data_IF_089351452553
#
_entry.id   IF_089351452553
#
_cell.length_a   1.000
_cell.length_b   1.000
_cell.length_c   1.000
_cell.angle_alpha   90.00
_cell.angle_beta   90.00
_cell.angle_gamma   90.00
#
_symmetry.space_group_name_H-M   'P 1'
#
loop_
_entity.id
_entity.type
_entity.pdbx_description
1 polymer ?
#
# COMPACT_ATOMS: atom_id res chain seq x y z
N UNK A 1 2.03 -53.59 17.27
CA UNK A 1 1.67 -51.97 17.53
C UNK A 1 0.60 -51.65 17.96
N UNK A 2 0.08 -51.48 19.04
CA UNK A 2 -0.97 -50.93 19.45
C UNK A 2 -2.09 -50.42 18.67
N UNK A 3 -3.49 -50.33 18.42
CA UNK A 3 -4.22 -49.60 17.52
C UNK A 3 -4.10 -48.48 17.59
N UNK A 4 -3.97 -47.81 19.00
CA UNK A 4 -3.78 -46.07 19.54
C UNK A 4 -2.58 -45.33 19.04
N UNK A 5 -1.22 -46.34 18.99
CA UNK A 5 -0.34 -45.97 18.11
C UNK A 5 -0.74 -45.59 16.46
N UNK A 6 -1.38 -46.47 15.83
CA UNK A 6 -1.28 -46.62 14.70
C UNK A 6 -2.47 -45.31 14.47
N UNK A 7 -3.47 -45.20 14.97
CA UNK A 7 -4.70 -43.92 14.75
C UNK A 7 -4.06 -42.24 14.92
N UNK A 8 -3.26 -42.69 16.25
CA UNK A 8 -2.48 -41.21 16.44
C UNK A 8 -1.32 -40.88 15.40
N UNK A 9 -0.60 -41.54 14.64
CA UNK A 9 0.47 -41.31 13.72
C UNK A 9 -0.32 -41.04 12.30
N UNK A 10 -1.46 -41.55 11.92
CA UNK A 10 -2.49 -41.20 11.31
C UNK A 10 -2.87 -40.14 11.34
N UNK A 11 -3.41 -40.03 12.05
CA UNK A 11 -3.95 -38.27 12.76
C UNK A 11 -3.30 -37.04 12.59
N UNK A 12 -1.44 -37.79 12.76
CA UNK A 12 -0.58 -36.68 13.73
C UNK A 12 -0.39 -36.26 11.38
N UNK A 13 -0.53 -37.32 10.93
CA UNK A 13 0.04 -37.25 9.41
C UNK A 13 -0.72 -36.57 8.31
N UNK A 14 -1.65 -36.61 8.92
CA UNK A 14 -3.25 -35.94 7.98
C UNK A 14 -2.54 -34.73 8.61
N UNK A 15 -2.80 -34.04 9.37
CA UNK A 15 -2.88 -32.69 10.36
C UNK A 15 -1.67 -31.89 9.39
N UNK A 16 0.01 -32.70 9.57
CA UNK A 16 0.86 -32.05 9.01
C UNK A 16 0.90 -32.03 7.29
N UNK A 17 0.43 -33.04 6.91
CA UNK A 17 0.31 -33.03 5.16
C UNK A 17 -1.13 -31.99 5.05
N UNK A 18 -2.08 -31.62 5.69
CA UNK A 18 -2.89 -30.55 5.27
C UNK A 18 -2.08 -29.03 5.76
N UNK A 19 -1.43 -28.99 6.79
CA UNK A 19 -0.49 -27.93 7.03
C UNK A 19 0.49 -27.51 6.19
N UNK A 20 0.49 -28.62 5.29
CA UNK A 20 1.91 -28.46 4.28
C UNK A 20 1.41 -28.05 3.04
N UNK A 21 0.01 -28.92 2.57
CA UNK A 21 -0.58 -28.20 1.30
C UNK A 21 -1.35 -27.46 1.49
N UNK A 22 -1.82 -26.40 2.80
CA UNK A 22 -2.70 -25.03 3.19
C UNK A 22 -1.77 -23.85 2.57
N UNK A 23 -0.28 -23.68 2.62
CA UNK A 23 0.39 -22.40 2.15
C UNK A 23 -0.11 -22.38 0.70
N UNK A 24 -0.51 -23.65 -0.18
CA UNK A 24 -0.91 -23.46 -1.41
C UNK A 24 -2.34 -22.79 -2.09
N UNK A 25 -2.91 -23.56 -1.00
CA UNK A 25 -4.73 -22.91 -0.77
C UNK A 25 -5.30 -21.84 -0.16
N UNK A 26 -4.17 -21.44 0.84
CA UNK A 26 -4.68 -20.43 1.84
C UNK A 26 -4.34 -19.27 0.91
N UNK A 27 -3.53 -19.04 -0.66
CA UNK A 27 -3.31 -18.16 -1.54
C UNK A 27 -4.69 -17.68 -2.10
N UNK A 28 -5.69 -17.19 -1.86
CA UNK A 28 -6.49 -16.58 -2.32
C UNK A 28 -7.83 -15.58 -1.00
N UNK A 29 -7.08 -15.09 -0.72
CA UNK A 29 -7.77 -13.69 0.01
C UNK A 29 -7.41 -12.54 -1.05
N UNK A 30 -7.69 -11.82 -1.71
CA UNK A 30 -7.63 -10.52 -2.61
C UNK A 30 -8.11 -9.40 -1.76
N UNK A 31 -8.07 -9.39 -0.64
CA UNK A 31 -8.89 -8.06 0.09
C UNK A 31 -7.76 -7.00 0.82
N UNK A 32 -6.63 -7.31 0.57
CA UNK A 32 -5.95 -6.22 1.12
C UNK A 32 -6.01 -4.90 -0.15
N UNK A 33 -6.30 -5.37 -1.36
CA UNK A 33 -6.20 -4.50 -2.03
C UNK A 33 -7.14 -3.62 -2.14
N UNK A 34 -8.27 -3.67 -2.11
CA UNK A 34 -10.12 -3.06 -1.74
C UNK A 34 -9.90 -1.78 -1.23
N UNK A 35 -9.26 -1.77 0.01
CA UNK A 35 -9.19 -0.80 1.27
C UNK A 35 -8.22 0.47 0.25
N UNK A 36 -7.04 0.35 -0.29
CA UNK A 36 -6.11 1.39 -0.82
C UNK A 36 -6.82 1.84 -2.19
N UNK A 37 -7.71 1.10 -3.01
CA UNK A 37 -8.25 1.60 -4.01
C UNK A 37 -9.64 2.65 -3.57
N UNK A 38 -10.02 2.51 -2.94
CA UNK A 38 -11.05 3.96 -2.74
C UNK A 38 -10.30 4.85 -1.44
N UNK A 39 -9.29 5.07 -1.05
CA UNK A 39 -8.89 5.89 -0.25
C UNK A 39 -7.91 6.67 -1.77
N UNK A 40 -7.41 6.26 -2.39
CA UNK A 40 -6.80 6.90 -3.82
C UNK A 40 -7.65 7.22 -4.75
N UNK A 41 -8.94 6.99 -4.39
CA UNK A 41 -9.89 7.75 -5.37
C UNK A 41 -10.40 8.76 -4.83
N UNK A 42 -10.78 8.91 -3.34
CA UNK A 42 -10.92 9.90 -2.71
C UNK A 42 -9.59 11.11 -3.02
N UNK A 43 -8.61 10.88 -2.41
CA UNK A 43 -7.88 11.55 -2.39
C UNK A 43 -7.57 12.34 -3.48
N UNK A 44 -8.08 11.64 -4.65
CA UNK A 44 -7.22 12.29 -6.13
C UNK A 44 -8.41 13.43 -6.19
N UNK A 45 -9.71 13.24 -6.04
CA UNK A 45 -10.81 14.69 -5.98
C UNK A 45 -10.13 16.00 -4.88
N UNK A 46 -9.58 15.66 -4.06
CA UNK A 46 -9.03 17.35 -3.18
C UNK A 46 -7.90 18.06 -4.08
N UNK A 47 -6.97 17.27 -4.78
CA UNK A 47 -5.56 17.96 -5.60
C UNK A 47 -6.08 18.54 -6.47
N UNK A 48 -7.07 19.17 -6.50
CA UNK A 48 -6.97 19.44 -7.99
C UNK A 48 -7.26 21.53 -7.83
N UNK A 49 -7.15 22.05 -6.59
CA UNK A 49 -7.41 23.43 -6.23
C UNK A 49 -6.21 24.44 -6.56
N UNK A 50 -5.11 23.62 -6.59
CA UNK A 50 -3.60 24.43 -6.08
C UNK A 50 -3.00 24.43 -7.71
N UNK A 51 -3.87 24.97 -8.93
CA UNK A 51 -3.47 25.10 -10.34
C UNK A 51 -3.05 26.53 -10.43
N UNK A 52 -3.29 27.73 -9.51
CA UNK A 52 -2.57 29.15 -9.86
C UNK A 52 -1.30 29.00 -10.06
N UNK A 53 -0.55 28.32 -10.93
CA UNK A 53 0.76 28.16 -10.80
C UNK A 53 1.69 29.52 -10.88
N UNK A 54 2.45 29.91 -9.31
CA UNK A 54 3.49 30.90 -9.77
C UNK A 54 4.50 30.27 -10.06
N UNK A 55 5.77 31.04 -10.57
CA UNK A 55 7.04 30.79 -10.97
C UNK A 55 8.43 30.93 -9.48
N UNK A 56 8.96 30.28 -9.53
CA UNK A 56 10.11 30.15 -8.42
C UNK A 56 11.10 31.63 -9.11
N UNK A 57 10.61 32.55 -8.02
CA UNK A 57 12.04 34.08 -7.78
C UNK A 57 13.03 34.08 -8.13
N UNK A 58 13.52 32.54 -8.06
CA UNK A 58 15.40 31.85 -8.07
C UNK A 58 15.36 31.17 -9.24
N UNK A 59 14.92 30.01 -9.55
CA UNK A 59 15.29 29.69 -11.10
C UNK A 59 14.00 29.78 -12.16
N UNK A 60 13.04 30.24 -11.98
CA UNK A 60 12.26 30.36 -12.67
C UNK A 60 11.23 29.57 -13.33
N UNK A 61 11.26 28.07 -12.28
CA UNK A 61 10.26 26.71 -12.41
C UNK A 61 8.94 27.36 -12.28
N UNK A 62 7.91 26.86 -12.98
CA UNK A 62 7.19 27.07 -12.21
C UNK A 62 6.33 26.05 -11.07
N UNK A 63 5.67 26.48 -10.59
CA UNK A 63 5.46 26.00 -8.79
C UNK A 63 4.26 26.02 -8.36
N UNK A 64 4.07 24.82 -7.63
CA UNK A 64 2.28 25.05 -7.38
C UNK A 64 1.71 25.87 -6.53
N UNK A 65 0.32 26.11 -6.08
CA UNK A 65 0.27 27.39 -5.10
C UNK A 65 0.05 26.37 -3.89
N UNK A 66 0.60 26.64 -2.83
CA UNK A 66 0.62 26.00 -1.47
C UNK A 66 2.32 25.34 -1.58
N UNK A 67 2.63 24.99 -2.63
CA UNK A 67 4.44 24.98 -2.48
C UNK A 67 4.83 25.82 -1.84
N UNK A 68 5.30 24.96 -0.58
CA UNK A 68 6.68 26.03 0.35
C UNK A 68 8.02 26.12 0.17
N UNK A 69 8.21 25.08 -0.48
CA UNK A 69 9.64 25.06 -1.50
C UNK A 69 9.44 24.72 -2.52
N UNK A 70 10.27 25.49 -3.79
CA UNK A 70 10.31 24.83 -5.57
C UNK A 70 10.95 23.67 -5.44
N UNK A 71 10.72 22.87 -5.95
CA UNK A 71 11.24 21.08 -6.66
C UNK A 71 12.36 21.29 -7.12
N UNK A 72 12.37 21.95 -7.53
CA UNK A 72 13.53 22.19 -8.62
C UNK A 72 15.13 22.74 -8.14
N UNK A 73 14.45 24.31 -7.27
CA UNK A 73 15.86 24.61 -6.63
C UNK A 73 16.07 24.33 -4.94
N UNK A 74 15.07 24.10 -4.18
CA UNK A 74 15.09 24.02 -2.90
C UNK A 74 14.49 25.11 -2.30
N UNK A 75 14.50 26.56 -3.07
CA UNK A 75 14.15 27.32 -2.36
C UNK A 75 12.78 28.01 -1.75
N UNK A 76 12.99 28.30 -0.28
CA UNK A 76 11.28 28.75 0.18
C UNK A 76 10.68 29.58 -0.76
N UNK A 77 9.40 29.31 -1.17
CA UNK A 77 8.53 30.13 -1.38
C UNK A 77 8.23 30.94 0.00
N UNK A 78 7.89 32.50 -0.61
CA UNK A 78 7.62 33.11 0.93
C UNK A 78 5.51 32.98 0.49
N UNK A 79 4.91 33.26 1.62
CA UNK A 79 3.66 33.14 1.30
C UNK A 79 3.36 34.46 1.57
N UNK A 80 2.96 34.73 0.51
CA UNK A 80 2.31 37.01 1.28
C UNK A 80 0.94 36.85 1.81
#
# INVERSE_FOLDING_TARGET
MDIGTLLLILAIATLTAAFILQPLFARRKPQRDELIAHWVEELGREHTEAESGAICPQCGQSVHAGDRFCASCGTRLKED
#
